data_IF_220961893147
#
_entry.id   IF_220961893147
#
_cell.length_a   1.000
_cell.length_b   1.000
_cell.length_c   1.000
_cell.angle_alpha   90.00
_cell.angle_beta   90.00
_cell.angle_gamma   90.00
#
_symmetry.space_group_name_H-M   'P 1'
#
loop_
_entity.id
_entity.type
_entity.pdbx_description
1 polymer ?
#
# COMPACT_ATOMS: atom_id res chain seq x y z
N UNK A 1 -23.95 1.67 -2.32
CA UNK A 1 -22.85 2.13 -3.23
C UNK A 1 -21.40 1.90 -2.93
N UNK A 2 -20.77 0.95 -3.27
CA UNK A 2 -19.18 0.76 -2.32
C UNK A 2 -18.28 1.59 -3.17
N UNK A 3 -17.83 2.57 -2.65
CA UNK A 3 -17.12 3.74 -2.87
C UNK A 3 -15.92 2.57 -2.94
N UNK A 4 -15.29 2.64 -4.01
CA UNK A 4 -13.58 1.74 -3.68
C UNK A 4 -12.78 2.71 -3.47
N UNK A 5 -12.81 1.44 -1.83
CA UNK A 5 -11.73 1.83 -0.43
C UNK A 5 -10.16 2.23 -1.21
N UNK A 6 -9.57 2.99 -1.14
CA UNK A 6 -7.78 3.35 -1.86
C UNK A 6 -6.97 3.53 -0.32
N UNK A 7 -7.17 2.06 0.19
CA UNK A 7 -6.73 2.02 1.33
C UNK A 7 -6.20 0.55 0.78
N UNK A 8 -4.98 0.48 0.57
CA UNK A 8 -3.93 -0.26 -0.22
C UNK A 8 -3.63 -1.56 1.19
N UNK A 9 -3.77 -1.13 2.37
CA UNK A 9 -3.93 -2.29 3.52
C UNK A 9 -5.24 -3.04 3.31
N UNK A 10 -6.41 -2.55 2.90
CA UNK A 10 -7.88 -2.72 3.16
C UNK A 10 -7.68 -4.14 1.89
N UNK A 11 -6.95 -4.01 0.58
CA UNK A 11 -7.18 -4.34 -0.65
C UNK A 11 -5.82 -5.48 -0.72
N UNK A 12 -4.60 -5.46 -0.12
CA UNK A 12 -4.00 -6.27 0.23
C UNK A 12 -4.51 -7.54 1.38
N UNK A 13 -4.96 -7.09 2.24
CA UNK A 13 -5.93 -8.04 2.97
C UNK A 13 -6.96 -8.95 2.26
N UNK A 14 -7.78 -8.15 1.66
CA UNK A 14 -8.46 -8.87 0.43
C UNK A 14 -7.88 -9.98 -0.38
N UNK A 15 -6.81 -9.11 -1.03
CA UNK A 15 -5.39 -10.32 -1.73
C UNK A 15 -5.36 -11.55 -0.55
N UNK A 16 -4.68 -10.78 0.02
CA UNK A 16 -4.54 -12.76 1.17
C UNK A 16 -5.89 -13.49 1.03
N UNK A 17 -6.73 -12.73 1.70
CA UNK A 17 -8.06 -14.10 1.96
C UNK A 17 -8.35 -14.78 0.40
N UNK A 18 -8.05 -13.77 -0.36
CA UNK A 18 -8.47 -14.59 -2.25
C UNK A 18 -7.61 -15.30 -2.57
N UNK A 19 -6.23 -15.25 -2.26
CA UNK A 19 -5.26 -16.12 -2.72
C UNK A 19 -4.47 -17.16 -1.98
N UNK A 20 -5.06 -17.05 -0.39
CA UNK A 20 -4.19 -17.45 0.30
C UNK A 20 -2.96 -17.28 1.15
N UNK A 21 -2.05 -16.46 0.61
CA UNK A 21 -0.99 -16.14 0.15
C UNK A 21 -0.25 -16.16 1.47
N UNK A 22 0.58 -16.50 2.16
CA UNK A 22 0.88 -15.85 3.14
C UNK A 22 2.29 -14.74 3.08
N UNK A 23 2.78 -14.49 1.81
CA UNK A 23 3.28 -13.54 1.60
C UNK A 23 3.34 -12.20 1.77
N UNK A 24 1.54 -12.01 1.12
CA UNK A 24 0.61 -10.91 1.18
C UNK A 24 0.48 -10.97 2.26
N UNK A 25 0.43 -11.61 3.06
CA UNK A 25 -0.22 -11.42 4.72
C UNK A 25 1.32 -10.86 5.68
N UNK A 26 2.54 -11.64 5.61
CA UNK A 26 3.45 -11.28 6.07
C UNK A 26 4.24 -9.50 5.84
N UNK A 27 4.10 -9.65 4.39
CA UNK A 27 4.94 -8.55 3.68
C UNK A 27 3.86 -6.96 4.49
N UNK A 28 2.62 -7.53 4.74
CA UNK A 28 1.35 -6.14 5.12
C UNK A 28 1.64 -5.78 6.91
N UNK A 29 2.02 -6.99 6.90
CA UNK A 29 2.43 -6.91 9.01
C UNK A 29 3.92 -6.46 8.78
N UNK A 30 4.77 -6.62 8.10
CA UNK A 30 6.33 -5.96 8.19
C UNK A 30 5.95 -4.18 7.86
N UNK A 31 5.60 -4.10 6.69
CA UNK A 31 5.61 -2.81 6.21
C UNK A 31 4.07 -1.61 6.41
N UNK A 32 3.70 -2.25 7.84
CA UNK A 32 2.21 -1.62 7.89
C UNK A 32 2.66 0.07 8.43
N UNK A 33 3.49 0.55 9.00
CA UNK A 33 3.87 1.48 8.97
C UNK A 33 3.94 2.41 7.54
N UNK A 34 4.61 1.91 6.87
CA UNK A 34 4.79 2.72 5.29
C UNK A 34 3.66 2.40 4.47
N UNK A 35 2.89 1.71 4.09
CA UNK A 35 1.67 1.68 3.84
C UNK A 35 0.57 2.83 4.34
N UNK A 36 0.44 2.61 5.92
CA UNK A 36 0.20 4.09 6.32
C UNK A 36 0.37 5.23 5.64
N UNK A 37 1.61 5.47 5.71
CA UNK A 37 2.15 7.26 4.82
C UNK A 37 1.80 6.71 3.37
N UNK A 38 1.66 5.82 2.78
CA UNK A 38 1.14 5.67 1.47
C UNK A 38 -0.22 6.05 1.41
N UNK A 39 -1.01 5.81 2.18
CA UNK A 39 -2.04 5.71 1.93
C UNK A 39 -2.74 7.49 2.51
N UNK A 40 -2.01 7.98 3.58
CA UNK A 40 -1.78 9.33 3.67
C UNK A 40 -1.54 10.47 2.58
N UNK A 41 0.04 9.64 2.23
CA UNK A 41 0.12 10.40 0.52
C UNK A 41 -0.81 10.97 -0.16
N UNK A 42 -1.80 10.31 -0.27
CA UNK A 42 -3.09 10.65 -1.09
C UNK A 42 -3.98 11.54 -1.31
N UNK A 43 -4.02 11.50 0.91
CA UNK A 43 -4.59 12.22 1.26
C UNK A 43 -4.29 13.85 1.01
N UNK A 44 -2.69 13.97 1.12
CA UNK A 44 -2.08 14.98 0.98
C UNK A 44 -2.22 15.70 -0.47
N UNK A 45 -1.78 14.56 -1.07
CA UNK A 45 -1.97 14.88 -2.76
C UNK A 45 -3.50 15.68 -2.93
N UNK A 46 -4.39 14.66 -2.19
CA UNK A 46 -5.61 15.65 -2.71
C UNK A 46 -6.26 16.42 -2.18
N UNK A 47 -5.18 17.62 -1.00
CA UNK A 47 -6.05 18.29 -0.27
C UNK A 47 -5.15 19.40 0.14
N UNK A 48 -3.41 18.78 -0.10
CA UNK A 48 -2.59 20.25 -0.20
C UNK A 48 -2.00 20.61 1.29
N UNK A 49 -2.47 19.71 2.46
CA UNK A 49 -2.27 20.06 3.88
C UNK A 49 -1.45 19.63 4.78
N UNK A 50 -0.47 19.22 4.45
CA UNK A 50 0.73 18.22 5.29
C UNK A 50 1.96 18.48 4.76
N UNK A 51 2.84 18.88 4.99
CA UNK A 51 4.16 19.25 4.83
C UNK A 51 5.17 17.97 3.81
N UNK A 52 5.32 18.19 2.99
CA UNK A 52 5.75 17.11 2.03
C UNK A 52 7.50 17.01 2.45
N UNK A 53 8.20 16.47 3.29
CA UNK A 53 9.29 16.30 3.21
C UNK A 53 9.91 15.00 2.49
N UNK A 54 11.46 15.27 2.20
CA UNK A 54 11.89 14.59 1.22
C UNK A 54 12.32 12.68 2.21
N UNK A 55 12.09 12.90 2.73
CA UNK A 55 11.68 11.04 3.56
C UNK A 55 10.84 10.55 3.61
N UNK A 56 9.26 11.31 3.73
CA UNK A 56 7.81 10.51 3.66
C UNK A 56 8.13 10.62 2.14
N UNK A 57 8.35 11.24 0.90
CA UNK A 57 8.39 11.10 -0.75
C UNK A 57 8.57 9.76 -0.56
N UNK A 58 10.72 9.28 -0.27
CA UNK A 58 11.27 8.56 -0.20
C UNK A 58 10.57 6.81 -0.09
N UNK A 59 10.05 7.34 1.11
CA UNK A 59 9.39 6.28 1.84
C UNK A 59 7.95 5.63 0.92
N UNK A 60 7.08 7.02 0.64
CA UNK A 60 5.71 6.32 -0.25
C UNK A 60 6.60 5.78 -1.76
N UNK A 61 7.30 6.11 -2.60
CA UNK A 61 7.65 5.74 -3.53
C UNK A 61 8.37 4.03 -3.09
N UNK A 62 9.17 4.20 -2.10
CA UNK A 62 9.61 2.66 -1.87
C UNK A 62 8.48 1.61 -1.75
N UNK A 63 7.46 1.77 -0.87
CA UNK A 63 6.60 1.10 -0.42
C UNK A 63 5.46 1.19 -1.45
N UNK A 64 5.26 2.05 -2.39
CA UNK A 64 4.56 1.51 -3.83
C UNK A 64 5.17 0.82 -4.31
N UNK A 65 6.40 0.96 -4.92
CA UNK A 65 7.30 0.04 -5.54
C UNK A 65 6.76 -1.75 -4.85
N UNK A 66 7.23 -1.42 -3.97
CA UNK A 66 7.51 -3.06 -3.26
C UNK A 66 6.36 -3.69 -3.40
N UNK A 67 5.08 -2.99 -3.22
CA UNK A 67 3.66 -3.60 -3.65
C UNK A 67 3.64 -3.95 -5.14
N UNK A 68 3.95 -2.85 -5.92
CA UNK A 68 4.11 -3.59 -6.98
C UNK A 68 4.23 -5.00 -7.74
N UNK A 69 5.93 -4.77 -7.10
CA UNK A 69 6.54 -6.54 -7.29
C UNK A 69 5.76 -7.63 -6.46
N UNK A 70 5.44 -7.41 -5.39
CA UNK A 70 4.66 -8.09 -4.35
C UNK A 70 3.49 -8.31 -5.27
N UNK A 71 2.49 -7.99 -6.33
CA UNK A 71 1.83 -8.27 -7.03
C UNK A 71 1.85 -8.44 -8.41
N UNK A 72 2.91 -8.41 -8.77
CA UNK A 72 3.78 -9.07 -10.34
C UNK A 72 3.68 -10.66 -9.69
N UNK A 73 4.51 -10.59 -8.52
CA UNK A 73 4.50 -12.12 -8.03
C UNK A 73 3.36 -13.11 -8.37
N UNK A 74 2.07 -12.27 -7.39
CA UNK A 74 0.80 -13.43 -7.47
C UNK A 74 0.41 -13.04 -9.03
N UNK A 75 0.76 -13.07 -9.79
CA UNK A 75 -0.32 -12.12 -10.78
C UNK A 75 0.38 -13.00 -12.09
N UNK A 76 2.31 -13.13 -12.09
CA UNK A 76 2.56 -13.62 -12.72
C UNK A 76 2.71 -14.83 -12.32
N UNK A 77 2.20 -16.08 -12.70
CA UNK A 77 2.98 -17.62 -12.29
C UNK A 77 4.31 -17.83 -13.05
#
# INVERSE_FOLDING_TARGET
MRYGTHEVRRLLSELSRITGSQDVRAFTAEHKNELIILEDARRVGQYGELPLDQERVEVTLKAAKAIIELVKRIWSP
#
